data_IF_248336525394
#
_entry.id   IF_248336525394
#
_cell.length_a   1.000
_cell.length_b   1.000
_cell.length_c   1.000
_cell.angle_alpha   90.00
_cell.angle_beta   90.00
_cell.angle_gamma   90.00
#
_symmetry.space_group_name_H-M   'P 1'
#
loop_
_entity.id
_entity.type
_entity.pdbx_description
1 polymer ?
#
# COMPACT_ATOMS: atom_id res chain seq x y z
N UNK A 1 -54.36 5.85 74.42
CA UNK A 1 -53.06 6.96 73.60
C UNK A 1 -52.68 6.62 72.74
N UNK A 2 -52.70 6.84 71.63
CA UNK A 2 -51.83 6.55 70.30
C UNK A 2 -50.72 7.06 70.42
N UNK A 3 -49.56 5.96 69.91
CA UNK A 3 -47.85 6.91 68.79
C UNK A 3 -48.21 5.32 68.21
N UNK A 4 -47.33 5.63 67.35
CA UNK A 4 -47.19 4.60 65.77
C UNK A 4 -45.99 4.57 66.39
N UNK A 5 -45.50 3.43 65.80
CA UNK A 5 -43.85 2.21 65.53
C UNK A 5 -44.23 3.03 64.18
N UNK A 6 -43.02 3.71 63.80
CA UNK A 6 -42.58 4.10 62.41
C UNK A 6 -41.45 2.93 61.93
N UNK A 7 -41.90 2.33 61.21
CA UNK A 7 -40.85 1.45 60.34
C UNK A 7 -40.05 2.31 59.20
N UNK A 8 -38.78 2.60 59.88
CA UNK A 8 -37.67 3.59 59.35
C UNK A 8 -37.41 2.72 57.94
N UNK A 9 -37.53 3.22 56.82
CA UNK A 9 -37.02 2.47 55.55
C UNK A 9 -35.16 3.12 55.77
N UNK A 10 -34.34 1.72 55.92
CA UNK A 10 -33.16 2.05 56.02
C UNK A 10 -32.34 2.74 55.01
N UNK A 11 -32.34 3.82 54.52
CA UNK A 11 -32.10 4.83 53.70
C UNK A 11 -30.46 4.27 53.42
N UNK A 12 -29.44 3.58 54.22
CA UNK A 12 -28.20 3.81 54.82
C UNK A 12 -27.61 1.87 53.56
N UNK A 13 -28.99 1.08 53.82
CA UNK A 13 -28.54 0.32 52.92
C UNK A 13 -28.41 0.50 51.19
N UNK A 14 -29.08 1.14 50.55
CA UNK A 14 -29.39 1.30 49.12
C UNK A 14 -28.07 2.04 48.97
N UNK A 15 -27.24 3.32 49.64
CA UNK A 15 -26.31 4.22 49.76
C UNK A 15 -24.83 2.94 48.91
N UNK A 16 -24.60 2.13 49.69
CA UNK A 16 -23.79 0.98 49.23
C UNK A 16 -23.44 0.56 48.38
N UNK A 17 -24.58 0.34 47.26
CA UNK A 17 -24.19 -0.21 46.09
C UNK A 17 -24.20 0.82 44.92
N UNK A 18 -23.96 2.21 44.97
CA UNK A 18 -23.69 3.30 44.21
C UNK A 18 -22.35 3.76 43.87
N UNK A 19 -21.36 3.06 44.36
CA UNK A 19 -20.14 3.38 44.05
C UNK A 19 -19.27 2.35 43.50
N UNK A 20 -19.11 1.62 42.78
CA UNK A 20 -18.59 0.72 41.93
C UNK A 20 -18.02 1.31 40.51
N UNK A 21 -17.15 1.27 40.16
CA UNK A 21 -16.34 1.77 39.13
C UNK A 21 -17.03 0.92 37.76
N UNK A 22 -16.73 1.41 36.77
CA UNK A 22 -18.09 1.41 35.65
C UNK A 22 -17.58 -0.27 34.89
N UNK A 23 -17.05 -0.65 35.30
CA UNK A 23 -16.78 -2.25 34.09
C UNK A 23 -16.12 -3.26 34.90
N UNK A 24 -17.33 -3.69 35.80
CA UNK A 24 -17.10 -5.17 36.58
C UNK A 24 -19.24 -5.24 36.37
N UNK A 25 -19.00 -6.98 36.49
CA UNK A 25 -20.23 -7.53 36.99
C UNK A 25 -20.58 -7.16 38.34
N UNK A 26 -19.74 -6.42 38.98
CA UNK A 26 -20.49 -5.92 40.48
C UNK A 26 -21.95 -4.90 40.12
N UNK A 27 -21.83 -3.94 38.70
CA UNK A 27 -22.38 -3.20 38.36
C UNK A 27 -23.85 -4.20 37.88
N UNK A 28 -23.83 -5.33 37.73
CA UNK A 28 -25.29 -6.49 37.60
C UNK A 28 -25.92 -6.72 38.55
N UNK A 29 -25.18 -6.53 39.77
CA UNK A 29 -25.91 -7.50 40.91
C UNK A 29 -27.39 -6.50 41.08
N UNK A 30 -27.01 -5.60 41.66
CA UNK A 30 -28.31 -5.01 41.48
C UNK A 30 -29.93 -4.81 40.62
N UNK A 31 -29.29 -5.47 39.26
CA UNK A 31 -30.35 -5.88 37.95
C UNK A 31 -30.59 -7.44 38.48
N UNK A 32 -30.68 -8.54 39.41
CA UNK A 32 -31.25 -9.69 39.80
C UNK A 32 -32.57 -9.16 40.00
N UNK A 33 -33.25 -10.98 39.62
CA UNK A 33 -34.73 -10.64 39.85
C UNK A 33 -35.36 -9.38 38.94
N UNK A 34 -34.94 -8.39 38.37
CA UNK A 34 -35.49 -7.37 37.02
C UNK A 34 -35.28 -7.50 35.97
N UNK A 35 -36.87 -7.14 35.57
CA UNK A 35 -36.63 -7.28 34.05
C UNK A 35 -35.87 -6.04 33.27
N UNK A 36 -34.94 -6.38 32.43
CA UNK A 36 -33.65 -5.64 31.74
C UNK A 36 -34.05 -5.97 30.25
N UNK A 37 -33.53 -5.14 29.74
CA UNK A 37 -33.47 -5.04 28.20
C UNK A 37 -31.97 -5.03 28.11
N UNK A 38 -31.41 -5.86 26.84
CA UNK A 38 -30.26 -6.35 27.06
C UNK A 38 -29.87 -5.76 25.34
N UNK A 39 -29.08 -4.73 25.48
CA UNK A 39 -28.93 -4.81 23.68
C UNK A 39 -27.52 -5.06 23.30
N UNK A 40 -27.68 -5.91 22.34
CA UNK A 40 -26.18 -6.75 21.30
C UNK A 40 -25.39 -5.71 20.47
N UNK A 41 -23.93 -6.19 20.17
CA UNK A 41 -23.57 -5.73 19.51
C UNK A 41 -24.32 -5.62 17.96
N UNK A 42 -25.01 -6.91 17.73
CA UNK A 42 -25.37 -6.97 16.33
C UNK A 42 -26.49 -6.13 16.64
N UNK A 43 -27.03 -4.91 16.91
CA UNK A 43 -28.37 -4.08 17.09
C UNK A 43 -29.38 -5.06 17.79
N UNK A 44 -29.87 -6.10 18.37
CA UNK A 44 -30.71 -6.88 18.69
C UNK A 44 -30.78 -6.69 20.04
N UNK A 45 -32.22 -6.59 20.28
CA UNK A 45 -32.52 -5.93 21.96
C UNK A 45 -33.14 -7.79 22.46
N UNK A 46 -32.78 -8.24 23.68
CA UNK A 46 -33.21 -8.99 24.51
C UNK A 46 -34.02 -8.57 25.95
N UNK A 47 -35.16 -8.59 25.65
CA UNK A 47 -35.97 -8.52 27.21
C UNK A 47 -36.31 -9.29 27.88
N UNK A 48 -35.92 -9.44 29.06
CA UNK A 48 -36.22 -10.88 29.67
C UNK A 48 -36.15 -10.37 31.63
N UNK A 49 -36.11 -11.27 32.36
CA UNK A 49 -35.43 -10.74 33.68
C UNK A 49 -34.26 -11.35 34.19
N UNK A 50 -33.30 -11.20 34.60
CA UNK A 50 -31.96 -11.19 34.59
C UNK A 50 -32.36 -12.35 36.06
N UNK A 51 -31.64 -13.70 35.53
CA UNK A 51 -31.27 -14.84 37.34
C UNK A 51 -30.21 -14.52 37.46
N UNK A 52 -29.03 -14.62 36.50
CA UNK A 52 -27.55 -14.67 36.98
C UNK A 52 -26.70 -14.12 35.97
N UNK A 53 -25.78 -14.15 36.20
CA UNK A 53 -24.80 -13.52 35.49
C UNK A 53 -23.11 -13.61 35.88
N UNK A 54 -22.36 -14.24 35.53
CA UNK A 54 -20.95 -14.38 35.84
C UNK A 54 -20.13 -13.12 35.46
N UNK A 55 -18.44 -13.48 36.35
CA UNK A 55 -17.34 -12.46 36.35
C UNK A 55 -17.31 -11.59 35.09
N UNK A 56 -17.65 -12.14 33.90
CA UNK A 56 -17.39 -11.65 32.78
C UNK A 56 -18.67 -11.01 32.19
N UNK A 57 -19.88 -11.28 32.55
CA UNK A 57 -20.60 -10.40 32.42
C UNK A 57 -21.48 -10.70 31.11
N UNK A 58 -21.28 -12.45 30.99
CA UNK A 58 -22.59 -13.58 30.42
C UNK A 58 -23.36 -13.30 31.10
N UNK A 59 -25.04 -13.36 30.65
CA UNK A 59 -26.14 -13.03 31.59
C UNK A 59 -26.88 -14.19 30.60
N UNK A 60 -27.82 -14.79 32.04
CA UNK A 60 -28.91 -15.49 31.93
C UNK A 60 -30.22 -15.22 31.73
N UNK A 61 -31.09 -14.61 30.98
CA UNK A 61 -32.21 -14.04 30.85
C UNK A 61 -33.45 -14.97 31.41
N UNK A 62 -34.38 -15.40 31.92
CA UNK A 62 -35.28 -16.05 31.97
C UNK A 62 -36.90 -14.95 31.53
N UNK A 63 -37.76 -15.88 30.71
CA UNK A 63 -38.82 -15.25 30.12
C UNK A 63 -38.41 -14.24 29.14
N UNK A 64 -37.71 -14.65 28.65
CA UNK A 64 -36.72 -13.65 27.71
C UNK A 64 -37.98 -13.53 25.94
N UNK A 65 -37.79 -12.38 25.90
CA UNK A 65 -38.31 -12.16 24.19
C UNK A 65 -37.13 -11.71 23.58
N UNK A 66 -37.02 -11.69 22.41
CA UNK A 66 -35.87 -10.82 21.46
C UNK A 66 -37.02 -9.91 20.66
N UNK A 67 -36.16 -8.56 20.85
CA UNK A 67 -37.22 -7.60 19.96
C UNK A 67 -35.99 -7.13 19.16
N UNK A 68 -36.70 -6.65 17.92
CA UNK A 68 -36.12 -6.22 16.84
C UNK A 68 -36.56 -4.35 16.46
N UNK A 69 -35.93 -3.75 16.72
CA UNK A 69 -36.42 -2.23 16.46
C UNK A 69 -35.85 -1.86 14.59
N UNK A 70 -36.96 -1.61 14.01
CA UNK A 70 -36.60 -1.33 12.35
C UNK A 70 -36.69 0.90 12.51
N UNK A 71 -35.84 1.42 12.86
CA UNK A 71 -36.16 2.67 13.24
C UNK A 71 -36.44 3.75 12.26
N UNK A 72 -36.04 3.46 10.81
CA UNK A 72 -36.45 3.97 9.54
C UNK A 72 -37.55 3.97 9.32
N UNK A 73 -38.71 2.75 9.27
CA UNK A 73 -39.67 2.75 9.16
C UNK A 73 -40.73 2.66 10.59
N UNK A 74 -39.82 2.82 11.62
CA UNK A 74 -40.74 3.02 12.85
C UNK A 74 -41.60 1.51 13.27
N UNK A 75 -41.12 0.62 12.64
CA UNK A 75 -41.88 -0.66 12.94
C UNK A 75 -40.89 -1.72 14.24
N UNK A 76 -41.46 -2.65 14.99
CA UNK A 76 -41.14 -3.74 15.63
C UNK A 76 -41.27 -4.57 15.77
N UNK A 77 -40.69 -5.83 15.78
CA UNK A 77 -40.64 -6.97 15.91
C UNK A 77 -40.95 -7.87 16.86
N UNK A 78 -41.03 -8.73 17.44
CA UNK A 78 -40.99 -8.78 18.88
C UNK A 78 -41.22 -10.95 18.93
N UNK A 79 -40.62 -11.42 19.40
CA UNK A 79 -40.46 -13.26 19.18
C UNK A 79 -42.31 -13.32 20.25
N UNK A 80 -42.73 -14.45 19.47
CA UNK A 80 -44.12 -15.16 19.72
C UNK A 80 -43.95 -16.07 21.19
N UNK A 81 -42.33 -16.60 21.51
CA UNK A 81 -42.33 -17.70 22.76
C UNK A 81 -41.34 -17.12 23.74
N UNK A 82 -41.64 -16.83 24.54
CA UNK A 82 -40.55 -15.63 25.78
C UNK A 82 -39.76 -17.82 26.11
N UNK A 83 -38.53 -17.48 26.01
CA UNK A 83 -37.33 -18.52 26.08
C UNK A 83 -36.25 -18.00 27.28
N UNK A 84 -35.17 -18.97 27.51
CA UNK A 84 -34.10 -18.64 28.27
C UNK A 84 -32.77 -18.01 26.98
N UNK A 85 -32.37 -16.54 27.55
CA UNK A 85 -31.27 -16.48 26.65
C UNK A 85 -29.90 -16.37 27.41
N UNK A 86 -29.10 -17.29 27.24
CA UNK A 86 -27.79 -17.12 27.46
C UNK A 86 -27.02 -16.10 26.35
N UNK A 87 -26.44 -15.12 27.08
CA UNK A 87 -25.97 -13.72 26.20
C UNK A 87 -24.37 -13.95 26.84
N UNK A 88 -23.19 -13.78 25.63
CA UNK A 88 -22.18 -13.66 26.29
C UNK A 88 -22.04 -12.37 26.75
N UNK A 89 -21.03 -11.81 27.45
CA UNK A 89 -20.76 -10.18 28.23
C UNK A 89 -20.12 -9.79 26.44
N UNK A 90 -18.87 -10.36 25.62
CA UNK A 90 -18.28 -9.59 24.76
C UNK A 90 -19.29 -9.17 23.89
N UNK A 91 -20.76 -9.95 23.80
CA UNK A 91 -22.02 -9.09 22.47
C UNK A 91 -22.61 -8.37 23.48
N UNK A 92 -22.76 -8.06 24.29
CA UNK A 92 -23.58 -7.12 25.25
C UNK A 92 -23.27 -5.93 25.38
N UNK A 93 -23.75 -5.10 24.53
CA UNK A 93 -23.13 -3.59 23.76
C UNK A 93 -23.96 -2.52 25.44
N UNK A 94 -25.18 -3.14 25.66
CA UNK A 94 -25.71 -1.79 27.10
C UNK A 94 -26.83 -2.77 27.50
N UNK A 95 -27.16 -2.50 28.63
CA UNK A 95 -28.14 -3.03 29.31
C UNK A 95 -28.88 -2.04 30.55
N UNK A 96 -29.93 -1.74 30.74
CA UNK A 96 -30.85 -0.94 31.59
C UNK A 96 -32.19 -2.14 32.18
N UNK A 97 -32.87 -1.36 33.31
CA UNK A 97 -33.66 -1.72 33.82
C UNK A 97 -34.96 -1.77 32.99
N UNK A 98 -36.14 -2.03 32.82
CA UNK A 98 -37.52 -2.15 32.58
C UNK A 98 -38.32 -1.80 33.58
N UNK A 99 -39.29 -0.97 33.25
CA UNK A 99 -40.14 -0.40 34.26
C UNK A 99 -41.54 -1.55 33.82
N UNK A 100 -42.00 -2.38 34.57
CA UNK A 100 -43.11 -3.54 33.83
C UNK A 100 -44.31 -2.89 33.79
N UNK A 101 -44.83 -1.73 34.23
CA UNK A 101 -45.58 -1.32 33.73
C UNK A 101 -45.81 -0.31 32.91
N UNK A 102 -44.79 0.22 32.37
CA UNK A 102 -44.87 0.67 31.05
C UNK A 102 -44.55 -0.08 29.77
N UNK A 103 -44.09 -1.08 30.16
CA UNK A 103 -43.69 -2.30 28.99
C UNK A 103 -45.47 -2.86 28.24
N UNK A 104 -46.05 -3.07 29.52
CA UNK A 104 -47.44 -3.69 28.82
C UNK A 104 -48.32 -2.77 27.83
N UNK A 105 -47.82 -1.53 27.93
CA UNK A 105 -48.01 -0.63 26.47
C UNK A 105 -47.09 -0.88 24.78
N UNK A 106 -48.24 -0.74 23.90
CA UNK A 106 -47.49 -1.14 22.87
C UNK A 106 -46.49 0.31 22.38
N UNK A 107 -45.32 -0.18 22.20
CA UNK A 107 -44.50 1.16 22.15
C UNK A 107 -45.14 2.33 20.89
N UNK A 108 -45.10 3.35 21.94
CA UNK A 108 -45.76 4.76 21.62
C UNK A 108 -45.08 5.08 20.17
N UNK A 109 -46.00 5.05 18.76
CA UNK A 109 -45.61 5.41 17.36
C UNK A 109 -44.73 4.46 17.09
N UNK A 110 -45.14 3.66 17.19
CA UNK A 110 -44.52 2.18 16.64
C UNK A 110 -45.60 1.03 16.39
N UNK A 111 -45.48 0.91 15.02
CA UNK A 111 -45.72 -0.36 14.53
C UNK A 111 -45.18 -1.53 15.08
N UNK A 112 -46.10 -2.60 15.08
CA UNK A 112 -45.58 -4.07 15.88
C UNK A 112 -46.04 -4.91 13.50
N UNK A 113 -44.67 -5.52 13.63
CA UNK A 113 -44.68 -6.24 12.89
C UNK A 113 -44.55 -7.71 13.01
N UNK A 114 -45.05 -8.52 12.07
CA UNK A 114 -44.44 -10.29 12.13
C UNK A 114 -42.88 -10.53 12.39
N UNK A 115 -42.11 -11.18 13.45
CA UNK A 115 -40.95 -11.51 13.66
C UNK A 115 -40.51 -11.88 12.81
N UNK A 116 -40.86 -12.93 11.83
CA UNK A 116 -40.01 -13.34 10.91
C UNK A 116 -39.98 -12.27 9.83
N UNK A 117 -40.86 -11.22 9.48
CA UNK A 117 -40.80 -10.40 8.57
C UNK A 117 -39.91 -9.42 9.00
N UNK A 118 -39.89 -8.45 10.52
CA UNK A 118 -39.06 -7.73 10.91
C UNK A 118 -37.52 -7.92 11.10
N UNK A 119 -36.96 -9.81 11.36
CA UNK A 119 -35.78 -10.20 11.28
C UNK A 119 -35.57 -10.69 9.75
N UNK A 120 -36.54 -10.44 8.34
CA UNK A 120 -36.00 -10.71 7.49
C UNK A 120 -35.14 -9.05 6.94
N UNK A 121 -36.13 -8.11 7.22
CA UNK A 121 -35.45 -6.51 7.32
C UNK A 121 -34.49 -6.47 7.93
N UNK A 122 -34.65 -6.21 9.24
CA UNK A 122 -33.03 -6.28 10.00
C UNK A 122 -31.79 -6.77 9.56
N UNK A 123 -32.09 -8.19 9.00
CA UNK A 123 -30.35 -8.92 8.02
C UNK A 123 -30.39 -8.34 7.40
N UNK A 124 -31.35 -7.76 6.15
CA UNK A 124 -30.95 -7.10 4.95
C UNK A 124 -30.39 -5.55 5.00
N UNK A 125 -30.84 -4.76 6.28
CA UNK A 125 -30.53 -4.02 6.34
C UNK A 125 -28.99 -3.73 7.29
N UNK A 126 -28.73 -4.65 7.80
CA UNK A 126 -27.34 -4.88 8.53
C UNK A 126 -26.47 -4.98 6.88
N UNK A 127 -26.82 -6.33 6.19
CA UNK A 127 -26.07 -6.27 4.79
C UNK A 127 -26.14 -5.25 4.09
N UNK A 128 -26.95 -4.85 3.73
CA UNK A 128 -26.74 -2.76 2.88
C UNK A 128 -25.90 -2.35 3.76
N UNK A 129 -26.14 -2.00 5.00
CA UNK A 129 -25.01 -1.23 5.71
C UNK A 129 -24.06 -1.58 5.36
N UNK A 130 -23.17 -2.76 5.85
CA UNK A 130 -22.26 -3.14 5.71
C UNK A 130 -21.36 -3.22 4.24
N UNK A 131 -22.28 -3.70 3.11
CA UNK A 131 -22.00 -3.20 1.75
C UNK A 131 -22.16 -1.54 1.54
N UNK A 132 -22.20 -0.95 2.30
CA UNK A 132 -21.86 0.76 2.15
C UNK A 132 -21.35 0.84 2.50
N UNK A 133 -20.68 0.66 4.26
CA UNK A 133 -19.62 1.15 4.32
C UNK A 133 -17.71 0.49 3.70
N UNK A 134 -18.27 -0.61 3.43
CA UNK A 134 -17.02 -1.47 2.88
C UNK A 134 -16.83 -0.23 0.92
N UNK A 135 -18.00 -0.06 0.58
CA UNK A 135 -18.15 0.68 -0.74
C UNK A 135 -17.43 2.04 -0.33
N UNK A 136 -17.59 2.65 0.66
CA UNK A 136 -17.18 4.17 1.12
C UNK A 136 -15.50 3.76 1.51
N UNK A 137 -15.42 2.70 2.49
CA UNK A 137 -13.66 3.07 2.69
C UNK A 137 -13.20 2.40 1.59
N UNK A 138 -13.68 1.63 0.39
CA UNK A 138 -13.06 1.63 -1.05
C UNK A 138 -12.83 2.96 -1.59
N UNK A 139 -13.53 4.10 -1.36
CA UNK A 139 -13.67 5.10 -2.14
C UNK A 139 -12.52 6.24 -1.56
N UNK A 140 -12.43 6.02 -0.28
CA UNK A 140 -11.26 6.84 0.72
C UNK A 140 -9.82 6.05 0.06
N UNK A 141 -10.36 5.29 0.50
CA UNK A 141 -8.87 4.17 0.60
C UNK A 141 -8.14 4.55 -1.00
N UNK A 142 -9.16 4.99 -2.46
CA UNK A 142 -8.47 4.72 -3.90
C UNK A 142 -8.28 6.63 -3.73
N UNK A 143 -8.85 7.20 -3.57
CA UNK A 143 -8.57 8.50 -3.24
C UNK A 143 -7.15 8.95 -2.59
N UNK A 144 -7.03 7.98 -1.20
CA UNK A 144 -5.56 8.49 -0.67
C UNK A 144 -4.56 7.49 -1.53
N UNK A 145 -4.65 5.98 -1.81
CA UNK A 145 -3.62 5.78 -3.06
C UNK A 145 -2.63 6.73 -3.82
N UNK A 146 -4.30 7.06 -4.34
CA UNK A 146 -3.81 7.68 -5.80
C UNK A 146 -2.78 8.89 -5.08
N UNK A 147 -3.60 9.96 -4.61
CA UNK A 147 -2.50 11.13 -3.83
C UNK A 147 -0.79 10.35 -3.43
N UNK A 148 -1.13 9.16 -2.71
CA UNK A 148 0.23 8.58 -2.55
C UNK A 148 0.88 8.16 -3.65
N UNK A 149 0.62 7.68 -4.72
CA UNK A 149 1.45 7.42 -5.68
C UNK A 149 1.83 8.74 -6.60
N UNK A 150 0.87 9.69 -6.44
CA UNK A 150 1.63 10.73 -7.28
C UNK A 150 2.65 11.54 -6.16
N UNK A 151 2.71 11.50 -4.91
CA UNK A 151 3.78 11.93 -3.99
C UNK A 151 4.60 11.33 -3.84
N UNK A 152 4.82 9.71 -3.99
CA UNK A 152 5.86 9.09 -4.61
C UNK A 152 6.24 8.91 -6.09
N UNK A 153 5.67 9.56 -7.18
CA UNK A 153 6.05 9.95 -8.39
C UNK A 153 7.02 11.32 -8.24
N UNK A 154 6.45 12.37 -7.30
CA UNK A 154 7.37 13.50 -6.80
C UNK A 154 8.90 13.00 -6.37
N UNK A 155 8.71 12.28 -5.35
CA UNK A 155 10.12 11.22 -4.65
C UNK A 155 11.23 10.75 -5.88
N UNK A 156 10.40 10.29 -6.88
CA UNK A 156 11.26 9.93 -8.12
C UNK A 156 11.79 11.09 -8.54
N UNK A 157 11.01 12.15 -8.93
CA UNK A 157 11.57 13.35 -9.52
C UNK A 157 12.86 14.05 -9.06
N UNK A 158 13.04 13.77 -7.75
CA UNK A 158 14.03 14.19 -6.64
C UNK A 158 15.56 13.66 -6.84
N UNK A 159 14.75 12.21 -7.30
CA UNK A 159 15.90 10.77 -7.39
C UNK A 159 16.67 11.67 -8.10
N UNK A 160 18.13 11.38 -8.68
CA UNK A 160 19.64 11.52 -9.38
C UNK A 160 19.17 10.58 -10.68
N UNK A 161 19.08 11.46 -11.93
CA UNK A 161 18.87 10.47 -13.08
C UNK A 161 19.18 8.99 -13.57
N UNK A 162 18.47 8.73 -14.24
CA UNK A 162 19.28 6.93 -14.87
C UNK A 162 18.62 6.80 -15.93
N UNK A 163 19.26 6.28 -17.04
CA UNK A 163 19.27 5.97 -18.49
C UNK A 163 19.35 4.53 -18.94
N UNK A 164 18.24 4.06 -19.82
CA UNK A 164 18.57 2.67 -20.23
C UNK A 164 18.69 2.80 -21.86
N UNK A 165 19.41 1.97 -22.38
CA UNK A 165 19.47 1.96 -23.56
C UNK A 165 19.85 0.99 -24.54
N UNK A 166 18.87 0.65 -25.08
CA UNK A 166 19.21 -0.78 -25.85
C UNK A 166 19.87 -0.89 -27.21
N UNK A 167 21.16 -1.38 -27.41
CA UNK A 167 21.64 -1.60 -28.84
C UNK A 167 21.39 -2.58 -30.03
N UNK A 168 21.90 -3.65 -30.33
CA UNK A 168 21.66 -5.00 -31.36
C UNK A 168 22.12 -5.77 -30.33
N UNK A 169 23.05 -6.00 -29.65
CA UNK A 169 22.89 -7.32 -29.06
C UNK A 169 23.90 -6.70 -27.66
N UNK A 170 23.70 -5.46 -27.15
CA UNK A 170 23.91 -5.07 -25.53
C UNK A 170 22.65 -4.11 -25.05
N UNK A 171 22.46 -4.05 -23.84
CA UNK A 171 21.55 -3.22 -23.09
C UNK A 171 22.62 -2.42 -22.18
N UNK A 172 22.38 -0.89 -22.05
CA UNK A 172 23.06 -0.22 -20.86
C UNK A 172 22.26 0.12 -20.16
N UNK A 173 22.78 0.56 -18.57
CA UNK A 173 22.52 1.43 -17.71
C UNK A 173 23.35 2.23 -17.62
N UNK A 174 22.80 3.89 -17.40
CA UNK A 174 23.67 4.92 -17.25
C UNK A 174 23.09 5.40 -15.80
N UNK A 175 23.89 5.34 -14.78
CA UNK A 175 23.42 6.52 -13.93
C UNK A 175 24.04 7.60 -13.27
N UNK A 176 23.24 9.01 -13.12
CA UNK A 176 24.63 10.19 -12.29
C UNK A 176 24.46 9.46 -10.88
N UNK A 177 25.67 9.57 -10.82
CA UNK A 177 26.21 9.60 -9.49
C UNK A 177 26.72 10.58 -8.81
N UNK A 178 26.04 11.15 -7.50
CA UNK A 178 25.78 12.03 -6.58
C UNK A 178 27.47 12.16 -6.17
N UNK A 179 28.43 13.49 -6.86
CA UNK A 179 29.37 14.01 -6.23
C UNK A 179 29.62 13.36 -4.50
N UNK A 180 30.36 12.58 -4.43
CA UNK A 180 31.09 12.04 -3.31
C UNK A 180 32.22 13.08 -2.11
N UNK A 181 31.63 13.31 -0.98
CA UNK A 181 31.85 14.39 0.24
C UNK A 181 33.50 13.61 0.04
N UNK A 182 34.04 14.69 0.66
CA UNK A 182 35.58 14.41 0.98
C UNK A 182 35.85 13.68 1.66
N UNK A 183 35.11 13.51 3.07
CA UNK A 183 35.08 12.86 4.15
C UNK A 183 34.16 11.46 3.98
N UNK A 184 33.50 10.90 2.98
CA UNK A 184 32.64 9.92 2.40
C UNK A 184 33.73 9.00 1.79
N UNK A 185 33.73 8.02 1.79
CA UNK A 185 34.42 6.58 1.62
C UNK A 185 34.38 6.09 0.53
N UNK A 186 34.86 6.42 -0.77
CA UNK A 186 33.99 6.09 -2.24
C UNK A 186 33.90 4.65 -2.53
N UNK A 187 34.85 4.36 -1.86
CA UNK A 187 34.44 2.60 -1.88
C UNK A 187 33.06 1.37 -1.31
N UNK A 188 32.94 2.52 -0.20
CA UNK A 188 31.44 1.64 -0.09
C UNK A 188 30.24 2.46 -0.27
N UNK A 189 30.20 3.54 -1.04
CA UNK A 189 28.76 3.88 -2.00
C UNK A 189 28.22 2.84 -2.29
N UNK A 190 27.15 3.01 -2.05
CA UNK A 190 26.20 2.21 -2.96
C UNK A 190 26.01 2.48 -4.18
N UNK A 191 26.42 1.65 -5.44
CA UNK A 191 26.07 1.20 -6.60
C UNK A 191 24.31 2.03 -6.72
N UNK A 192 24.16 2.73 -7.82
CA UNK A 192 22.68 2.74 -8.42
C UNK A 192 22.36 1.26 -9.13
N UNK A 193 23.34 1.05 -9.99
CA UNK A 193 23.31 -0.18 -10.66
C UNK A 193 23.11 -1.55 -10.00
N UNK A 194 22.41 -1.99 -9.70
CA UNK A 194 22.16 -3.56 -8.98
C UNK A 194 22.24 -4.63 -9.66
N UNK A 195 23.09 -5.77 -9.55
CA UNK A 195 22.80 -7.43 -10.18
C UNK A 195 21.68 -7.45 -9.56
N UNK A 196 20.81 -8.02 -10.00
CA UNK A 196 19.87 -8.92 -9.62
C UNK A 196 19.91 -10.40 -10.02
N UNK A 197 20.57 -10.77 -10.79
CA UNK A 197 21.07 -12.35 -11.39
C UNK A 197 22.10 -11.82 -12.33
N UNK A 198 22.33 -13.12 -12.52
CA UNK A 198 23.79 -13.30 -13.80
C UNK A 198 23.21 -12.23 -15.10
N UNK A 199 21.74 -12.71 -15.17
CA UNK A 199 21.60 -11.71 -16.94
C UNK A 199 21.08 -10.49 -16.54
N UNK A 200 20.41 -10.25 -15.36
CA UNK A 200 19.83 -9.34 -14.98
C UNK A 200 20.39 -8.10 -14.09
N UNK A 201 20.22 -6.81 -14.62
CA UNK A 201 20.62 -5.71 -13.90
C UNK A 201 19.29 -4.49 -13.37
N UNK A 202 19.45 -4.05 -12.46
CA UNK A 202 18.60 -3.21 -11.98
C UNK A 202 19.43 -1.54 -11.59
N UNK A 203 18.73 -0.42 -12.49
CA UNK A 203 18.88 1.36 -11.69
C UNK A 203 18.12 1.45 -11.38
N UNK A 204 17.93 2.36 -10.46
CA UNK A 204 16.78 3.18 -9.80
C UNK A 204 16.59 4.55 -10.08
N UNK A 205 15.61 5.46 -9.06
CA UNK A 205 15.47 6.94 -9.25
C UNK A 205 14.26 7.00 -8.12
N UNK A 206 14.80 7.74 -7.13
CA UNK A 206 13.93 7.93 -6.03
C UNK A 206 14.82 7.31 -4.36
N UNK A 207 14.00 7.26 -4.00
CA UNK A 207 14.39 6.77 -2.03
C UNK A 207 15.03 6.01 -2.22
N UNK A 208 16.30 5.55 -1.46
CA UNK A 208 17.43 4.78 -1.79
C UNK A 208 17.23 3.52 -0.83
N UNK A 209 16.55 3.91 0.22
CA UNK A 209 15.80 2.96 1.12
C UNK A 209 14.96 2.05 0.83
N UNK A 210 14.13 2.38 -0.04
CA UNK A 210 13.08 1.66 -0.69
C UNK A 210 13.50 1.09 -1.49
N UNK A 211 14.15 1.02 -2.52
CA UNK A 211 15.10 0.85 -3.46
C UNK A 211 15.84 -0.76 -3.07
N UNK A 212 16.66 -0.40 -1.86
CA UNK A 212 17.05 -1.79 -1.63
C UNK A 212 15.94 -2.82 -0.85
N UNK A 213 14.78 -2.56 -0.28
CA UNK A 213 13.83 -3.41 -0.03
C UNK A 213 13.56 -4.10 -1.10
N UNK A 214 13.17 -3.44 -2.28
CA UNK A 214 12.50 -3.94 -3.82
C UNK A 214 13.51 -4.78 -3.93
N UNK A 215 14.97 -4.27 -4.36
CA UNK A 215 16.04 -5.10 -4.81
C UNK A 215 16.54 -6.35 -4.30
N UNK A 216 16.23 -6.74 -2.81
CA UNK A 216 16.33 -8.17 -2.32
C UNK A 216 15.24 -8.78 -2.57
N UNK A 217 13.91 -8.12 -2.17
CA UNK A 217 12.72 -8.87 -3.08
C UNK A 217 12.87 -9.61 -4.49
N UNK A 218 13.54 -8.24 -5.53
CA UNK A 218 13.55 -8.98 -6.52
C UNK A 218 14.70 -9.94 -6.74
N UNK A 219 16.14 -10.29 -5.75
CA UNK A 219 16.94 -11.04 -5.88
C UNK A 219 16.26 -12.52 -5.03
N UNK A 220 15.99 -12.34 -3.82
CA UNK A 220 15.00 -13.38 -3.55
C UNK A 220 14.06 -14.20 -4.48
N UNK A 221 13.11 -13.69 -5.10
CA UNK A 221 12.40 -13.82 -6.06
C UNK A 221 13.11 -14.07 -7.35
N UNK A 222 14.51 -14.11 -7.87
CA UNK A 222 14.95 -14.57 -9.01
C UNK A 222 15.50 -16.07 -8.60
N UNK A 223 16.05 -15.92 -7.57
CA UNK A 223 16.40 -17.58 -6.90
C UNK A 223 15.42 -18.36 -6.56
N UNK A 224 13.97 -17.94 -6.25
CA UNK A 224 12.69 -19.08 -5.68
C UNK A 224 12.57 -19.69 -7.17
N UNK A 225 12.31 -18.81 -7.99
CA UNK A 225 12.06 -18.95 -9.47
C UNK A 225 13.03 -20.36 -10.02
N UNK A 226 14.13 -20.25 -9.97
CA UNK A 226 15.26 -20.66 -10.27
C UNK A 226 14.89 -22.57 -9.89
N UNK A 227 14.80 -22.33 -8.07
CA UNK A 227 14.68 -23.31 -7.48
C UNK A 227 13.21 -23.89 -7.65
N UNK A 228 12.08 -23.44 -8.27
CA UNK A 228 11.20 -23.84 -8.82
C UNK A 228 10.65 -24.90 -10.19
N UNK A 229 11.35 -23.59 -10.67
CA UNK A 229 11.25 -24.39 -12.53
C UNK A 229 12.64 -24.65 -12.80
N UNK A 230 13.69 -24.53 -12.45
CA UNK A 230 14.99 -25.07 -12.86
C UNK A 230 15.52 -24.18 -14.04
N UNK A 231 14.84 -22.86 -14.60
CA UNK A 231 14.97 -21.89 -15.63
C UNK A 231 15.31 -20.68 -14.43
N UNK A 232 16.15 -20.11 -14.98
CA UNK A 232 16.44 -18.40 -14.49
C UNK A 232 15.38 -17.54 -14.90
N UNK A 233 15.04 -16.15 -14.33
CA UNK A 233 13.73 -15.80 -14.05
C UNK A 233 14.08 -15.28 -15.66
N UNK A 234 12.79 -14.78 -16.91
CA UNK A 234 12.75 -14.00 -17.57
C UNK A 234 12.90 -12.51 -16.98
N UNK A 235 13.43 -11.81 -17.96
CA UNK A 235 13.79 -10.44 -17.51
C UNK A 235 11.79 -10.00 -17.15
N UNK A 236 10.98 -10.31 -18.30
CA UNK A 236 9.49 -9.61 -18.33
C UNK A 236 8.96 -10.11 -17.17
N UNK A 237 9.32 -11.44 -16.75
CA UNK A 237 8.54 -12.10 -15.29
C UNK A 237 9.28 -11.26 -14.13
N UNK A 238 10.31 -10.84 -14.47
CA UNK A 238 11.46 -10.22 -13.10
C UNK A 238 10.60 -8.57 -12.44
N UNK A 239 10.30 -8.34 -13.81
CA UNK A 239 9.62 -6.94 -14.22
C UNK A 239 8.03 -6.82 -13.52
N UNK A 240 7.39 -7.80 -13.90
CA UNK A 240 6.15 -8.07 -13.88
C UNK A 240 6.16 -8.45 -11.83
N UNK A 241 6.70 -9.00 -11.40
CA UNK A 241 7.31 -9.47 -10.34
C UNK A 241 7.35 -7.83 -9.70
N UNK A 242 8.14 -7.17 -9.77
CA UNK A 242 8.62 -6.46 -9.14
C UNK A 242 7.45 -5.34 -9.10
N UNK A 243 7.10 -4.91 -10.34
CA UNK A 243 5.75 -4.14 -10.59
C UNK A 243 4.49 -4.44 -9.48
N UNK A 244 4.25 -5.75 -9.23
CA UNK A 244 3.47 -6.23 -7.96
C UNK A 244 3.58 -6.02 -6.83
N UNK A 245 4.67 -6.51 -6.48
CA UNK A 245 5.17 -5.73 -5.24
C UNK A 245 4.67 -4.14 -5.19
N UNK A 246 5.27 -3.11 -6.13
CA UNK A 246 4.80 -1.46 -5.45
C UNK A 246 3.35 -1.71 -5.68
N UNK A 247 2.76 -2.19 -6.80
CA UNK A 247 1.26 -2.30 -6.81
C UNK A 247 0.30 -3.23 -5.29
N UNK A 248 0.99 -4.17 -4.98
CA UNK A 248 0.70 -4.34 -3.35
C UNK A 248 0.42 -3.35 -2.20
N UNK A 249 1.75 -2.51 -2.38
CA UNK A 249 2.28 -1.53 -1.30
C UNK A 249 1.04 -0.25 -1.81
N UNK A 250 0.42 -0.10 -3.00
CA UNK A 250 -0.48 0.88 -3.13
C UNK A 250 -2.06 0.93 -3.25
N UNK A 251 -1.98 -0.90 -2.74
CA UNK A 251 -3.92 -1.13 -2.56
C UNK A 251 -3.83 -1.74 -0.78
N UNK A 252 -2.50 -1.78 -0.14
CA UNK A 252 -2.64 -2.62 1.40
C UNK A 252 -2.64 -1.38 2.58
N UNK A 253 -3.57 -1.09 3.35
CA UNK A 253 -3.61 -0.66 3.99
C UNK A 253 -2.78 -0.69 5.16
N UNK A 254 -2.35 0.41 5.62
CA UNK A 254 -1.02 1.31 6.44
C UNK A 254 0.01 0.62 5.95
N UNK A 255 0.53 0.35 4.45
CA UNK A 255 1.88 0.91 3.98
C UNK A 255 1.32 1.95 3.40
N UNK A 256 3.00 2.62 2.90
CA UNK A 256 2.78 3.44 1.58
C UNK A 256 3.39 3.07 -0.09
N UNK A 257 3.21 3.78 -0.77
CA UNK A 257 3.92 3.47 -1.88
C UNK A 257 5.30 3.31 -1.74
N UNK A 258 6.10 2.73 -2.47
CA UNK A 258 7.20 3.13 -3.05
C UNK A 258 7.77 4.20 -3.66
N UNK A 259 8.81 4.75 -3.38
CA UNK A 259 9.15 5.85 -3.95
C UNK A 259 9.98 5.73 -4.98
N UNK A 260 10.13 4.78 -5.49
CA UNK A 260 10.90 4.37 -6.90
C UNK A 260 10.23 4.35 -8.29
N UNK A 261 11.11 4.50 -9.31
CA UNK A 261 10.89 3.45 -10.60
C UNK A 261 12.47 3.42 -10.56
N UNK A 262 12.04 2.21 -11.63
CA UNK A 262 13.35 1.01 -11.85
C UNK A 262 13.12 1.43 -13.46
N UNK A 263 14.34 1.19 -13.85
CA UNK A 263 15.09 0.35 -15.06
C UNK A 263 15.45 -1.05 -14.83
N UNK A 264 14.66 -2.12 -15.45
CA UNK A 264 15.27 -2.88 -15.24
C UNK A 264 15.76 -4.34 -16.47
N UNK A 265 16.87 -3.80 -17.01
CA UNK A 265 17.81 -4.70 -18.04
C UNK A 265 18.09 -5.99 -17.65
N UNK A 266 18.28 -6.29 -18.83
CA UNK A 266 18.71 -7.83 -19.35
C UNK A 266 18.54 -8.68 -20.83
N UNK A 267 18.84 -9.81 -20.71
CA UNK A 267 18.75 -11.05 -21.39
C UNK A 267 17.86 -12.06 -20.76
N UNK A 268 17.22 -12.46 -21.73
CA UNK A 268 16.83 -13.85 -21.20
C UNK A 268 17.49 -14.92 -22.10
N UNK A 269 17.48 -16.38 -20.98
CA UNK A 269 18.33 -17.04 -21.29
C UNK A 269 18.24 -17.78 -22.26
N UNK A 270 19.17 -18.39 -23.37
CA UNK A 270 19.10 -18.59 -24.95
C UNK A 270 18.74 -17.36 -25.84
N UNK A 271 18.62 -16.18 -25.13
CA UNK A 271 17.85 -14.98 -25.96
C UNK A 271 19.15 -14.13 -26.33
N UNK A 272 19.72 -13.76 -27.25
CA UNK A 272 20.14 -12.66 -27.94
C UNK A 272 19.54 -11.00 -27.89
N UNK A 273 18.67 -10.99 -27.96
CA UNK A 273 17.59 -9.63 -27.75
C UNK A 273 17.48 -9.15 -27.03
N UNK A 274 18.24 -8.01 -26.52
CA UNK A 274 18.19 -7.07 -25.44
C UNK A 274 16.99 -6.54 -24.97
N UNK A 275 16.74 -6.69 -23.96
CA UNK A 275 15.50 -6.46 -22.97
C UNK A 275 16.05 -4.93 -21.88
N UNK A 276 14.52 -4.47 -21.61
CA UNK A 276 14.81 -2.72 -21.06
C UNK A 276 13.32 -2.42 -20.36
N UNK A 277 13.12 -2.64 -19.23
CA UNK A 277 11.26 -2.81 -19.00
C UNK A 277 11.88 -1.24 -17.94
N UNK A 278 10.95 -0.80 -18.01
CA UNK A 278 10.50 0.16 -16.82
C UNK A 278 9.22 -0.07 -15.70
N UNK A 279 9.36 0.18 -14.36
CA UNK A 279 8.49 0.09 -13.58
C UNK A 279 8.19 1.47 -12.64
N UNK A 280 7.20 1.64 -12.05
CA UNK A 280 6.95 2.93 -11.23
C UNK A 280 6.03 2.58 -10.21
N UNK A 281 5.91 3.46 -9.16
CA UNK A 281 5.49 3.33 -8.03
C UNK A 281 3.93 2.87 -7.82
N UNK A 282 2.82 3.25 -9.29
CA UNK A 282 1.75 2.57 -9.43
C UNK A 282 1.80 1.27 -9.25
N UNK A 283 3.05 0.70 -9.76
CA UNK A 283 2.93 -1.00 -10.06
C UNK A 283 3.04 -0.91 -11.89
N UNK A 284 2.76 -0.55 -12.67
CA UNK A 284 2.97 -0.48 -13.98
C UNK A 284 3.89 -0.54 -14.85
N UNK A 285 4.43 -1.55 -15.50
CA UNK A 285 5.73 -1.84 -16.37
C UNK A 285 5.32 -1.62 -17.87
N UNK A 286 6.68 -1.17 -17.99
CA UNK A 286 6.51 -1.06 -19.49
C UNK A 286 7.70 -1.21 -20.28
N UNK A 287 7.69 -1.66 -21.80
CA UNK A 287 9.14 -2.10 -22.15
C UNK A 287 9.46 -0.78 -22.95
N UNK A 288 10.64 -0.49 -23.13
CA UNK A 288 11.00 0.82 -23.92
C UNK A 288 12.61 0.34 -24.59
N UNK A 289 12.73 1.13 -25.96
CA UNK A 289 14.04 1.04 -26.65
C UNK A 289 15.17 1.57 -26.28
N UNK A 290 15.11 3.12 -25.64
CA UNK A 290 15.49 3.67 -25.08
C UNK A 290 14.41 4.41 -23.31
N UNK A 291 14.83 4.70 -22.35
CA UNK A 291 14.60 5.28 -21.24
C UNK A 291 14.66 6.25 -20.51
N UNK A 292 14.83 6.92 -19.74
CA UNK A 292 15.20 7.74 -18.82
C UNK A 292 14.43 8.03 -17.40
N UNK A 293 14.62 7.76 -16.41
CA UNK A 293 13.96 8.28 -14.99
C UNK A 293 14.81 9.02 -14.10
N UNK A 294 13.93 9.67 -12.80
CA UNK A 294 14.70 10.81 -12.08
C UNK A 294 14.53 12.40 -12.72
N UNK A 295 15.47 12.83 -11.83
CA UNK A 295 15.42 14.32 -12.01
C UNK A 295 16.00 14.88 -13.24
N UNK A 296 14.73 15.67 -14.03
CA UNK A 296 15.21 16.33 -15.54
C UNK A 296 14.77 14.95 -16.37
N UNK A 297 14.49 13.77 -16.44
CA UNK A 297 14.20 12.33 -17.18
C UNK A 297 13.12 13.04 -18.17
N UNK A 298 12.52 14.52 -18.07
CA UNK A 298 11.57 14.86 -19.61
C UNK A 298 12.82 15.34 -20.51
N UNK A 299 14.09 15.99 -20.48
CA UNK A 299 14.87 16.55 -20.92
C UNK A 299 15.72 15.26 -22.03
N UNK A 300 16.32 14.45 -21.06
CA UNK A 300 16.81 13.57 -21.32
C UNK A 300 16.04 12.66 -22.46
N UNK A 301 14.84 12.73 -21.82
CA UNK A 301 14.11 11.77 -23.13
C UNK A 301 13.46 12.86 -24.40
N UNK A 302 13.62 13.72 -24.33
CA UNK A 302 14.10 14.80 -25.45
C UNK A 302 14.59 14.70 -26.56
N UNK A 303 15.94 14.49 -25.49
CA UNK A 303 17.62 14.49 -26.33
C UNK A 303 17.01 12.48 -26.86
N UNK A 304 16.89 11.45 -26.71
CA UNK A 304 17.14 10.35 -26.34
C UNK A 304 15.53 10.33 -28.37
N UNK A 305 14.74 11.01 -28.32
CA UNK A 305 13.85 10.63 -28.70
C UNK A 305 14.16 11.34 -30.34
N UNK A 306 15.48 12.46 -30.05
CA UNK A 306 16.06 12.34 -31.39
C UNK A 306 17.60 12.07 -32.04
N UNK A 307 18.32 11.19 -30.81
CA UNK A 307 19.23 10.81 -31.48
C UNK A 307 19.57 9.06 -31.08
N UNK A 308 18.16 8.69 -31.20
CA UNK A 308 17.98 6.87 -31.17
C UNK A 308 17.64 6.75 -32.81
N UNK A 309 18.38 5.94 -33.34
CA UNK A 309 18.21 5.34 -34.63
C UNK A 309 17.15 4.30 -34.62
N UNK A 310 15.85 4.98 -35.46
CA UNK A 310 15.38 3.82 -35.67
C UNK A 310 15.03 3.02 -36.66
N UNK A 311 16.33 2.83 -37.70
CA UNK A 311 16.25 2.07 -38.88
C UNK A 311 17.08 1.01 -38.38
N UNK A 312 18.63 1.16 -37.60
CA UNK A 312 19.67 0.29 -37.55
C UNK A 312 19.58 0.30 -36.15
N UNK A 313 19.95 -0.97 -35.51
CA UNK A 313 20.54 -1.03 -34.74
C UNK A 313 21.73 -0.92 -34.20
N UNK A 314 22.49 0.11 -33.15
CA UNK A 314 23.30 0.36 -32.67
C UNK A 314 24.08 -0.25 -32.17
N UNK A 315 25.83 -0.56 -32.21
CA UNK A 315 26.71 -1.66 -31.89
C UNK A 315 26.95 -0.64 -30.64
N UNK A 316 27.95 -1.67 -29.34
CA UNK A 316 28.46 -1.75 -28.33
C UNK A 316 28.80 0.12 -28.01
N UNK A 317 29.57 0.11 -28.75
CA UNK A 317 30.33 1.50 -28.45
C UNK A 317 29.09 2.60 -28.98
N UNK A 318 28.47 2.48 -29.79
CA UNK A 318 27.60 3.57 -30.17
C UNK A 318 25.90 3.90 -28.72
N UNK A 319 25.94 2.91 -28.54
CA UNK A 319 25.24 2.42 -27.46
C UNK A 319 25.36 2.67 -26.12
N UNK A 320 26.46 2.56 -25.70
CA UNK A 320 27.15 3.25 -24.43
C UNK A 320 27.50 5.17 -25.16
N UNK A 321 27.92 5.07 -25.86
CA UNK A 321 28.11 6.52 -26.43
C UNK A 321 26.74 7.68 -26.23
N UNK A 322 25.98 6.91 -26.61
CA UNK A 322 24.52 7.67 -26.80
C UNK A 322 23.96 7.47 -25.23
N UNK A 323 24.10 6.92 -24.61
CA UNK A 323 23.94 6.72 -23.10
C UNK A 323 24.56 7.32 -22.06
N UNK A 324 25.87 8.37 -22.56
CA UNK A 324 26.31 9.03 -22.08
C UNK A 324 26.29 10.25 -22.38
N UNK A 325 25.84 10.59 -23.61
CA UNK A 325 25.55 11.90 -24.19
C UNK A 325 24.31 12.33 -23.55
N UNK A 326 23.32 11.43 -23.64
CA UNK A 326 22.37 11.23 -22.99
C UNK A 326 22.04 12.03 -21.13
N UNK A 327 22.96 11.42 -20.50
CA UNK A 327 23.04 11.55 -18.87
C UNK A 327 23.76 13.50 -19.19
N UNK A 328 25.24 13.74 -20.03
CA UNK A 328 25.58 14.87 -20.27
C UNK A 328 24.51 16.47 -20.52
N UNK A 329 23.50 15.58 -20.81
CA UNK A 329 22.54 17.00 -21.25
C UNK A 329 21.85 17.38 -19.30
N UNK A 330 22.27 16.52 -18.40
CA UNK A 330 21.96 16.84 -17.05
C UNK A 330 22.79 16.63 -16.36
N UNK A 331 24.44 16.10 -16.82
CA UNK A 331 25.10 16.30 -15.59
C UNK A 331 26.41 17.47 -15.95
N UNK A 332 26.58 18.29 -15.35
CA UNK A 332 27.10 19.65 -15.37
C UNK A 332 28.74 19.23 -15.04
N UNK A 333 29.35 17.76 -14.41
CA UNK A 333 30.61 17.49 -14.21
C UNK A 333 30.92 16.28 -14.48
N UNK A 334 31.48 16.43 -15.33
CA UNK A 334 32.45 15.26 -16.07
C UNK A 334 32.01 13.83 -15.52
N UNK A 335 32.69 12.69 -16.38
CA UNK A 335 33.00 11.60 -15.75
C UNK A 335 32.80 10.96 -14.91
N UNK A 336 33.14 11.73 -13.79
CA UNK A 336 33.40 10.85 -12.00
C UNK A 336 31.74 10.79 -11.74
N UNK A 337 30.65 11.81 -11.87
CA UNK A 337 29.42 11.73 -12.01
C UNK A 337 28.40 11.04 -12.74
N UNK A 338 29.37 9.70 -13.26
CA UNK A 338 28.40 9.13 -14.55
C UNK A 338 28.75 7.54 -13.70
N UNK A 339 27.87 6.73 -13.25
CA UNK A 339 28.07 5.16 -13.61
C UNK A 339 27.29 4.44 -14.73
N UNK A 340 28.39 3.74 -15.42
CA UNK A 340 27.67 2.96 -16.74
C UNK A 340 28.04 1.23 -16.03
N UNK A 341 27.01 0.40 -16.74
CA UNK A 341 26.86 -1.01 -16.76
C UNK A 341 26.57 -1.42 -18.12
N UNK A 342 27.76 -2.36 -18.64
CA UNK A 342 27.01 -2.59 -20.52
C UNK A 342 26.43 -4.40 -19.68
N UNK A 343 25.74 -4.68 -20.49
CA UNK A 343 25.57 -6.13 -20.23
C UNK A 343 25.02 -6.83 -21.92
N UNK A 344 25.72 -8.18 -22.14
CA UNK A 344 25.92 -8.29 -23.69
C UNK A 344 24.99 -9.92 -23.48
N UNK A 345 24.49 -10.40 -23.99
CA UNK A 345 23.74 -12.48 -24.33
C UNK A 345 25.18 -12.77 -23.19
N UNK A 346 24.34 -13.55 -22.70
CA UNK A 346 25.77 -14.84 -22.18
C UNK A 346 26.79 -14.32 -21.09
N UNK A 347 26.47 -12.99 -20.69
CA UNK A 347 27.71 -12.30 -20.07
C UNK A 347 27.08 -12.11 -18.72
N UNK A 348 27.89 -11.30 -17.78
CA UNK A 348 27.75 -10.87 -16.86
C UNK A 348 27.09 -9.23 -16.64
N UNK A 349 26.97 -8.46 -15.92
CA UNK A 349 26.83 -6.85 -15.88
C UNK A 349 28.05 -6.65 -15.80
N UNK A 350 29.01 -5.83 -16.91
CA UNK A 350 30.01 -5.10 -17.16
C UNK A 350 30.35 -3.44 -16.37
N UNK A 351 30.41 -3.27 -15.42
CA UNK A 351 30.50 -1.80 -14.94
C UNK A 351 31.79 -1.75 -15.39
N UNK A 352 31.63 -0.08 -16.15
CA UNK A 352 32.96 0.56 -16.70
C UNK A 352 33.83 0.78 -15.39
N UNK A 353 34.95 1.47 -15.89
CA UNK A 353 36.17 2.04 -15.00
C UNK A 353 36.09 3.63 -15.01
N UNK A 354 36.15 4.21 -14.03
CA UNK A 354 36.26 5.67 -14.43
C UNK A 354 37.23 6.09 -15.86
N UNK A 355 37.84 5.73 -15.75
CA UNK A 355 39.55 5.79 -16.86
C UNK A 355 38.32 5.45 -18.12
N UNK A 356 37.84 4.21 -18.76
CA UNK A 356 37.25 4.24 -19.98
C UNK A 356 36.33 5.00 -19.79
N UNK A 357 35.69 5.95 -18.89
CA UNK A 357 34.05 6.90 -19.21
C UNK A 357 34.79 7.96 -19.22
N UNK A 358 35.92 8.75 -19.03
CA UNK A 358 36.86 9.74 -19.35
C UNK A 358 36.98 9.73 -20.58
N UNK A 359 37.67 8.23 -20.84
CA UNK A 359 38.18 8.55 -22.42
C UNK A 359 36.70 8.69 -23.58
N UNK A 360 35.96 8.46 -23.45
CA UNK A 360 34.54 8.15 -24.25
C UNK A 360 33.89 9.67 -23.81
N UNK A 361 33.81 10.22 -22.61
CA UNK A 361 33.42 11.80 -22.88
C UNK A 361 34.15 12.85 -23.37
N UNK A 362 35.96 12.34 -23.35
CA UNK A 362 37.05 13.38 -24.22
C UNK A 362 36.46 13.38 -25.65
N UNK A 363 36.17 12.14 -26.18
CA UNK A 363 35.50 12.21 -27.37
C UNK A 363 34.24 12.62 -27.57
N UNK A 364 33.50 12.50 -26.77
CA UNK A 364 32.47 13.01 -27.19
C UNK A 364 32.21 14.93 -27.06
N UNK A 365 32.77 15.19 -26.13
CA UNK A 365 33.21 17.03 -26.06
C UNK A 365 34.13 17.35 -27.33
N UNK A 366 35.19 17.07 -27.94
CA UNK A 366 35.67 16.87 -29.11
C UNK A 366 34.72 17.01 -30.49
N UNK A 367 33.72 16.05 -30.38
CA UNK A 367 32.94 15.99 -31.62
C UNK A 367 31.91 16.90 -31.46
N UNK A 368 31.33 17.44 -29.73
CA UNK A 368 30.51 18.86 -30.23
C UNK A 368 31.37 19.82 -30.62
N UNK A 369 32.34 19.87 -29.69
CA UNK A 369 33.35 21.23 -30.30
C UNK A 369 33.49 21.21 -31.87
N UNK A 370 33.69 20.34 -32.38
CA UNK A 370 34.16 19.67 -33.98
C UNK A 370 32.79 20.33 -34.80
N UNK A 371 31.50 19.58 -34.25
CA UNK A 371 30.31 20.44 -34.67
C UNK A 371 29.73 21.69 -33.99
N UNK A 372 30.27 22.44 -33.40
CA UNK A 372 29.82 23.69 -33.05
C UNK A 372 30.72 24.77 -33.77
N UNK A 373 32.11 24.33 -34.78
CA UNK A 373 32.87 24.87 -35.24
C UNK A 373 32.54 24.98 -36.65
N UNK A 374 31.86 23.88 -36.90
CA UNK A 374 30.79 23.55 -38.64
C UNK A 374 29.99 24.45 -38.55
N UNK A 375 29.60 24.68 -37.06
CA UNK A 375 27.86 25.50 -37.37
C UNK A 375 28.30 26.71 -37.02
N UNK A 376 29.30 27.46 -37.05
CA UNK A 376 30.03 29.16 -37.00
C UNK A 376 29.78 29.35 -38.61
N UNK A 377 29.03 30.72 -38.56
CA UNK A 377 28.98 31.63 -39.75
C UNK A 377 29.99 31.87 -40.35
N UNK A 378 30.35 31.48 -41.82
CA UNK A 378 31.85 31.81 -42.53
C UNK A 378 31.31 33.75 -42.55
N UNK A 379 32.58 34.42 -41.72
CA UNK A 379 32.28 35.44 -41.59
C UNK A 379 32.72 35.43 -43.12
N UNK A 380 32.13 35.96 -44.13
CA UNK A 380 32.39 36.96 -45.16
C UNK A 380 33.10 38.26 -44.99
N UNK A 381 34.21 38.00 -45.40
CA UNK A 381 34.80 39.88 -45.64
C UNK A 381 34.79 40.09 -46.34
#
# INVERSE_FOLDING_TARGET
MNHPIQREHNVQEDIYLQSYPFTTAAAIIGYVDRKVCAVLIGGRSVIGVLRTFDQFGNLVLHDATERIYLSETRQYAESQLSQIYLIRGENLLMMGDLDIDSEDEAVRGWERIDYIEGYNKFKKNVKDAKDRAYKYAKQISYKGAYAGVEYALEAVKRGTCAVGVKGKDSVVLACERRTTLKLQDPRINPTKINKIDYHVQLAFAGLNADARVLIDKARVEAQSHKLTLEDPVSVEYLTKYVAGVQQRYTQSGGARPFGISTLIAGFDENDNVPKLYQTEPSGIYSAWKAQSIGRSSKVVREFLEKNYPNDEPMDEDQTVKLAIQALLEVVQTGAKNIEISVMKPNAEPRPLTNEEIEVIVKKIEEEKAAEAEKKRPKTSD
#
